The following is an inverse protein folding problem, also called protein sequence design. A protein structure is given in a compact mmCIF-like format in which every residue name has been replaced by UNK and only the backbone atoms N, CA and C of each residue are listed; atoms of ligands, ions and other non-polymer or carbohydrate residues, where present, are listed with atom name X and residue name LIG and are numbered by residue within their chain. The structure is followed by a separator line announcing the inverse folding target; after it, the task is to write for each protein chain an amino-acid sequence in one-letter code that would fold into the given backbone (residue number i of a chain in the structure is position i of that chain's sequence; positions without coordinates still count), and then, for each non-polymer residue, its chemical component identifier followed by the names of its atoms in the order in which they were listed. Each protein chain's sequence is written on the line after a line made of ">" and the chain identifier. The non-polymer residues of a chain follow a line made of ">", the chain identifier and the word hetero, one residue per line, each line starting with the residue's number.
data_IF_575747627610
#
_entry.id   IF_575747627610
#
_cell.length_a   1.000
_cell.length_b   1.000
_cell.length_c   1.000
_cell.angle_alpha   90.00
_cell.angle_beta   90.00
_cell.angle_gamma   90.00
#
_symmetry.space_group_name_H-M   'P 1'
#
loop_
_entity.id
_entity.type
_entity.pdbx_description
1 polymer ?
#
# COMPACT_ATOMS: atom_id res chain seq x y z
N UNK A 1 4.00 6.23 1.02
CA UNK A 1 4.83 6.53 2.30
C UNK A 1 3.70 6.05 3.34
N UNK A 2 3.82 4.63 4.43
CA UNK A 2 3.11 4.45 5.65
C UNK A 2 2.47 5.41 6.43
N UNK A 3 1.12 5.50 6.89
CA UNK A 3 0.68 6.67 7.47
C UNK A 3 0.84 5.85 9.22
N UNK A 4 1.50 6.85 10.52
CA UNK A 4 1.71 6.09 11.28
C UNK A 4 0.74 6.71 12.25
N UNK A 5 -0.24 6.19 12.85
CA UNK A 5 -1.17 6.21 14.38
C UNK A 5 -0.28 6.14 15.51
N UNK A 6 0.03 7.27 16.25
CA UNK A 6 -0.33 6.78 17.41
C UNK A 6 -0.14 7.86 18.61
N UNK A 7 -0.89 7.32 19.70
CA UNK A 7 -1.53 8.52 20.62
C UNK A 7 -2.76 9.50 19.75
N UNK A 8 -3.78 9.10 19.02
CA UNK A 8 -4.40 9.49 18.02
C UNK A 8 -3.94 11.04 17.07
N UNK A 9 -2.28 10.69 17.19
CA UNK A 9 -1.86 11.29 16.41
C UNK A 9 -1.08 10.79 14.87
N UNK A 10 -1.52 11.37 13.91
CA UNK A 10 -0.61 11.37 12.38
C UNK A 10 -0.77 12.41 11.58
N UNK A 11 -0.22 12.40 10.22
CA UNK A 11 -0.03 13.45 9.08
C UNK A 11 -1.35 13.06 8.65
N UNK A 12 -2.34 13.90 9.06
CA UNK A 12 -3.82 14.05 8.21
C UNK A 12 -3.78 14.53 6.54
N UNK A 13 -2.51 15.69 6.38
CA UNK A 13 -2.75 15.67 5.16
C UNK A 13 -1.85 14.68 4.32
N UNK A 14 -1.22 14.15 4.66
CA UNK A 14 -0.14 12.96 3.88
C UNK A 14 -1.57 12.10 3.45
N UNK A 15 -2.47 11.48 4.94
CA UNK A 15 -3.32 10.79 4.25
C UNK A 15 -4.61 10.96 3.36
N UNK A 16 -5.13 12.27 3.64
CA UNK A 16 -5.72 13.07 2.58
C UNK A 16 -5.49 12.72 0.96
N UNK A 17 -3.68 12.88 0.59
CA UNK A 17 -2.97 13.30 -0.44
C UNK A 17 -3.14 11.77 -1.19
N UNK A 18 -2.49 10.69 -0.12
CA UNK A 18 -2.38 9.47 -0.62
C UNK A 18 -4.26 9.04 -0.75
N UNK A 19 -5.12 9.14 -0.23
CA UNK A 19 -6.79 8.89 -0.87
C UNK A 19 -6.73 9.37 -1.79
N UNK A 20 -6.76 10.44 -2.14
CA UNK A 20 -6.79 10.88 -3.50
C UNK A 20 -5.96 10.48 -4.61
N UNK A 21 -4.63 10.36 -4.12
CA UNK A 21 -4.06 9.58 -5.27
C UNK A 21 -4.47 8.38 -5.25
N UNK A 22 -5.07 7.39 -4.55
CA UNK A 22 -5.35 6.26 -4.63
C UNK A 22 -6.72 6.48 -5.43
N UNK A 23 -7.77 6.96 -5.48
CA UNK A 23 -9.22 7.27 -6.12
C UNK A 23 -8.82 7.84 -7.25
N UNK A 24 -8.07 8.51 -7.88
CA UNK A 24 -7.24 8.77 -8.60
C UNK A 24 -7.14 7.79 -9.87
N UNK A 25 -6.00 6.60 -9.15
CA UNK A 25 -5.66 5.17 -9.72
C UNK A 25 -6.52 4.86 -10.29
N UNK A 26 -7.55 4.29 -9.11
CA UNK A 26 -8.68 3.44 -9.34
C UNK A 26 -9.18 4.11 -10.34
N UNK A 27 -9.94 5.10 -10.29
CA UNK A 27 -10.92 5.34 -11.82
C UNK A 27 -9.69 5.38 -12.92
N UNK A 28 -9.17 5.62 -12.75
CA UNK A 28 -7.89 5.66 -14.11
C UNK A 28 -8.07 3.59 -14.59
N UNK A 29 -7.30 3.16 -13.46
CA UNK A 29 -7.90 1.67 -13.74
C UNK A 29 -9.38 1.05 -14.31
N UNK A 30 -10.04 1.30 -14.09
CA UNK A 30 -11.65 1.31 -14.29
C UNK A 30 -11.99 1.54 -15.27
N UNK A 31 -11.33 2.36 -15.63
CA UNK A 31 -11.73 3.37 -17.05
C UNK A 31 -11.36 2.14 -18.12
N UNK A 32 -9.97 2.29 -18.22
CA UNK A 32 -8.82 1.07 -18.88
C UNK A 32 -9.23 -0.29 -19.27
N UNK A 33 -9.91 -0.66 -17.62
CA UNK A 33 -10.49 -2.19 -17.86
C UNK A 33 -11.61 -2.20 -18.53
N UNK A 34 -12.76 -0.82 -18.76
CA UNK A 34 -14.13 -0.92 -19.95
C UNK A 34 -13.82 -0.72 -20.93
N UNK A 35 -12.31 -0.26 -21.39
CA UNK A 35 -11.78 -0.12 -22.90
C UNK A 35 -11.79 0.75 -22.79
N UNK A 36 -12.17 2.27 -21.75
CA UNK A 36 -11.30 3.29 -22.82
C UNK A 36 -10.81 3.63 -21.80
N UNK A 37 -9.44 3.47 -22.72
CA UNK A 37 -8.14 4.23 -22.66
C UNK A 37 -7.70 5.90 -23.04
N UNK A 38 -6.65 6.38 -22.47
CA UNK A 38 -6.74 7.52 -22.53
C UNK A 38 -6.35 8.33 -23.88
N UNK A 39 -6.96 8.98 -24.29
CA UNK A 39 -6.68 9.95 -26.23
C UNK A 39 -5.30 10.71 -25.68
N UNK A 40 -5.16 10.87 -26.99
CA UNK A 40 -3.77 11.34 -27.35
C UNK A 40 -3.55 13.05 -26.77
N UNK A 41 -4.70 13.51 -26.32
CA UNK A 41 -4.51 14.80 -25.41
C UNK A 41 -3.84 14.60 -24.30
N UNK A 42 -4.67 13.45 -23.24
CA UNK A 42 -4.09 12.98 -22.03
C UNK A 42 -2.51 12.32 -22.53
N UNK A 43 -2.07 11.81 -23.56
CA UNK A 43 -0.65 11.18 -23.36
C UNK A 43 -0.02 12.18 -23.97
N UNK A 44 -0.22 13.27 -24.60
CA UNK A 44 0.55 14.51 -25.17
C UNK A 44 0.71 15.53 -23.65
N UNK A 45 0.00 15.52 -23.51
CA UNK A 45 0.26 16.12 -21.68
C UNK A 45 1.01 15.43 -20.68
N UNK A 46 1.05 14.32 -21.02
CA UNK A 46 2.12 13.34 -19.47
C UNK A 46 3.04 13.48 -19.83
N UNK A 47 4.13 13.01 -18.90
CA UNK A 47 5.52 13.19 -18.75
C UNK A 47 6.25 12.02 -19.90
N UNK A 48 6.68 12.30 -20.53
CA UNK A 48 7.56 11.60 -21.56
C UNK A 48 8.69 10.52 -20.97
N UNK A 49 9.14 9.28 -20.81
CA UNK A 49 10.12 8.54 -20.47
C UNK A 49 10.69 7.77 -21.62
N UNK A 50 11.83 7.85 -22.23
CA UNK A 50 12.45 7.30 -23.35
C UNK A 50 13.76 6.30 -22.49
N UNK A 51 14.26 5.04 -23.46
CA UNK A 51 14.91 4.16 -22.75
C UNK A 51 14.63 3.59 -21.13
N UNK A 52 13.41 3.58 -20.92
CA UNK A 52 13.01 3.04 -19.33
C UNK A 52 12.87 1.41 -20.02
N UNK A 53 12.89 0.75 -18.69
CA UNK A 53 12.76 -0.66 -18.04
C UNK A 53 12.78 -0.77 -17.24
N UNK A 54 11.99 -2.06 -17.01
CA UNK A 54 11.16 -2.43 -15.73
C UNK A 54 12.53 -2.45 -14.71
N UNK A 55 12.19 -1.98 -13.21
CA UNK A 55 12.98 -1.86 -11.88
C UNK A 55 12.12 -2.15 -10.99
N UNK A 56 12.33 -2.47 -9.85
CA UNK A 56 11.92 -2.03 -8.39
C UNK A 56 12.11 -1.52 -7.46
N UNK A 57 11.56 -0.66 -6.52
CA UNK A 57 11.97 0.14 -5.54
C UNK A 57 11.30 -0.95 -3.69
N UNK A 58 12.14 -0.77 -3.11
CA UNK A 58 11.78 -1.40 -1.83
C UNK A 58 10.66 -0.76 -0.94
N UNK A 59 9.48 -1.06 -1.17
CA UNK A 59 8.41 -0.52 0.09
C UNK A 59 8.58 -0.99 1.69
N UNK A 60 8.04 0.21 2.30
CA UNK A 60 7.91 -0.22 3.58
C UNK A 60 6.93 -1.31 4.05
N UNK A 61 7.13 -2.50 4.75
CA UNK A 61 6.30 -3.63 4.84
C UNK A 61 6.29 -4.16 6.23
N UNK A 62 5.79 -5.25 6.12
CA UNK A 62 5.89 -5.81 7.44
C UNK A 62 5.94 -7.22 7.79
N UNK A 63 7.10 -7.95 8.45
CA UNK A 63 7.99 -9.05 8.87
C UNK A 63 7.31 -10.01 9.67
N UNK A 64 7.13 -11.07 10.18
CA UNK A 64 6.86 -11.76 10.94
C UNK A 64 6.11 -13.00 11.22
N UNK A 65 5.50 -13.38 12.21
CA UNK A 65 4.62 -15.25 12.20
C UNK A 65 3.49 -14.13 11.64
N UNK A 66 3.15 -14.49 10.27
CA UNK A 66 1.50 -14.47 9.93
C UNK A 66 0.38 -15.85 10.57
N UNK A 67 -0.52 -14.94 10.76
CA UNK A 67 -1.73 -15.99 11.03
C UNK A 67 -2.65 -16.07 10.41
N UNK A 68 -3.31 -17.44 10.20
CA UNK A 68 -4.99 -17.38 9.39
C UNK A 68 -4.71 -16.40 8.27
N UNK A 69 -3.81 -16.61 7.15
CA UNK A 69 -3.32 -16.06 5.70
C UNK A 69 -4.28 -16.84 4.55
N UNK A 70 -5.23 -16.02 4.86
CA UNK A 70 -6.65 -16.75 3.31
C UNK A 70 -5.81 -17.27 2.46
N UNK A 71 -4.82 -17.07 2.11
CA UNK A 71 -3.84 -17.91 0.57
C UNK A 71 -2.73 -18.68 1.10
N UNK A 72 -2.31 -18.34 2.17
CA UNK A 72 -1.19 -18.59 2.53
C UNK A 72 -0.95 -19.82 3.66
N UNK A 73 -1.75 -20.06 4.25
CA UNK A 73 -1.53 -21.23 5.43
C UNK A 73 -2.54 -21.03 6.71
N UNK A 74 -2.59 -21.52 7.23
CA UNK A 74 -2.81 -21.13 9.46
C UNK A 74 -1.61 -20.47 9.99
N UNK A 75 -0.61 -20.84 9.50
CA UNK A 75 0.75 -20.27 10.07
C UNK A 75 1.94 -19.97 8.98
N UNK A 76 2.49 -18.67 8.84
CA UNK A 76 3.55 -18.24 7.90
C UNK A 76 4.83 -17.80 8.92
N UNK A 77 5.89 -18.41 8.84
CA UNK A 77 6.68 -17.78 9.34
C UNK A 77 7.34 -17.22 8.50
N UNK A 78 8.10 -15.53 9.38
CA UNK A 78 8.86 -14.67 8.18
C UNK A 78 8.21 -14.37 7.32
N UNK A 79 6.78 -14.36 7.56
CA UNK A 79 6.17 -14.20 6.40
C UNK A 79 6.02 -12.12 5.95
N UNK A 80 6.35 -12.11 4.61
CA UNK A 80 6.72 -10.25 4.63
C UNK A 80 4.98 -10.17 3.96
N UNK A 81 4.33 -8.81 4.12
CA UNK A 81 3.60 -8.29 3.78
C UNK A 81 3.49 -7.55 2.49
N UNK A 82 2.37 -7.19 1.86
CA UNK A 82 2.93 -6.43 0.54
C UNK A 82 3.02 -4.94 1.40
N UNK A 83 3.36 -3.91 0.48
CA UNK A 83 3.57 -2.47 0.76
C UNK A 83 2.52 -1.87 2.33
N UNK A 84 3.00 -1.22 3.27
CA UNK A 84 2.22 -0.72 4.19
C UNK A 84 1.61 0.38 3.81
N UNK A 85 0.93 0.74 3.87
CA UNK A 85 -0.27 2.26 4.22
C UNK A 85 -0.53 2.90 5.23
N UNK A 86 -0.93 2.55 6.29
CA UNK A 86 -1.88 2.91 7.36
C UNK A 86 -1.44 1.51 8.68
N UNK A 87 -0.77 2.06 9.55
CA UNK A 87 -0.32 1.49 11.09
C UNK A 87 -0.80 2.22 12.17
N UNK A 88 -2.00 1.51 12.75
CA UNK A 88 -2.33 2.17 13.83
C UNK A 88 -2.32 1.40 15.26
N UNK A 89 -1.15 1.91 15.96
CA UNK A 89 -0.74 1.80 17.01
C UNK A 89 -1.44 1.58 18.64
N UNK A 90 -2.40 2.64 18.11
CA UNK A 90 -3.76 2.98 19.29
C UNK A 90 -4.69 1.47 18.90
N UNK A 91 -5.08 1.12 17.82
CA UNK A 91 -5.78 0.13 17.29
C UNK A 91 -5.07 -1.18 17.60
N UNK A 92 -3.81 -1.54 17.06
CA UNK A 92 -2.99 -2.89 17.31
C UNK A 92 -3.53 -2.99 15.10
N UNK A 93 -3.49 -2.52 14.77
CA UNK A 93 -3.99 -3.11 12.77
C UNK A 93 -3.16 -1.97 11.71
N UNK A 94 -2.83 -3.14 11.18
CA UNK A 94 -2.20 -2.38 10.13
C UNK A 94 -2.75 -2.41 8.95
N UNK A 95 -3.00 -1.49 7.45
CA UNK A 95 -3.31 -2.15 6.38
C UNK A 95 -2.49 -1.89 5.39
N UNK A 96 -1.89 -2.83 4.56
CA UNK A 96 -1.37 -3.06 4.23
C UNK A 96 -1.73 -2.81 2.25
N UNK A 97 -1.36 -2.84 0.79
CA UNK A 97 -2.20 -2.75 0.01
C UNK A 97 -2.84 -4.37 -0.43
N UNK A 98 -2.78 -5.54 0.23
CA UNK A 98 -3.67 -6.44 0.12
C UNK A 98 -4.82 -6.54 1.24
N UNK A 99 -4.43 -6.71 2.67
CA UNK A 99 -5.19 -6.63 3.67
C UNK A 99 -5.12 -6.04 4.67
N UNK A 100 -5.86 -5.79 5.56
CA UNK A 100 -5.54 -5.86 6.86
C UNK A 100 -4.74 -6.83 7.81
N UNK A 101 -3.92 -6.35 8.65
CA UNK A 101 -3.43 -7.44 9.67
C UNK A 101 -3.73 -7.02 10.86
N UNK A 102 -3.89 -7.80 12.17
CA UNK A 102 -4.30 -7.64 13.07
C UNK A 102 -2.76 -7.58 13.79
N UNK A 103 -2.53 -6.59 14.60
CA UNK A 103 -1.18 -6.62 15.13
C UNK A 103 -0.97 -7.41 16.32
N UNK A 104 -0.14 -8.12 16.58
CA UNK A 104 0.72 -9.23 17.80
C UNK A 104 1.75 -7.69 18.68
N UNK A 105 2.42 -8.57 19.61
CA UNK A 105 3.55 -7.87 20.21
C UNK A 105 4.31 -7.58 18.50
N UNK A 106 4.39 -6.44 19.19
CA UNK A 106 5.94 -5.98 18.03
C UNK A 106 7.21 -6.73 18.34
N UNK A 107 7.84 -7.30 17.50
CA UNK A 107 9.03 -7.92 18.02
C UNK A 107 10.12 -6.44 18.30
N UNK A 108 10.99 -6.94 19.17
CA UNK A 108 11.52 -5.29 20.07
C UNK A 108 12.93 -5.67 19.55
N UNK A 109 13.41 -6.62 18.65
CA UNK A 109 14.52 -7.47 18.59
C UNK A 109 15.28 -7.98 20.04
N UNK A 110 16.64 -8.29 19.68
CA UNK A 110 17.68 -8.06 21.43
C UNK A 110 18.20 -6.99 20.55
#
# INVERSE_FOLDING_TARGET
>A
MAVIIKNGKYNREQLELEVKMLKSLVNDLERIFQGDYPDERILTNSPAITSWKLSARRATCLEGVLFEHPRLGPIVPNGITSELWLLDLDRNYARTFSRFYRLGQKDIGQ
#
